data_IF_902341582463
#
_entry.id   IF_902341582463
#
_cell.length_a   1.000
_cell.length_b   1.000
_cell.length_c   1.000
_cell.angle_alpha   90.00
_cell.angle_beta   90.00
_cell.angle_gamma   90.00
#
_symmetry.space_group_name_H-M   'P 1'
#
loop_
_entity.id
_entity.type
_entity.pdbx_description
1 polymer ?
#
# COMPACT_ATOMS: atom_id res chain seq x y z
N UNK A 1 59.00 39.84 -5.94
CA UNK A 1 58.27 38.45 -6.97
C UNK A 1 57.72 37.98 -5.50
N UNK A 2 58.17 37.55 -4.76
CA UNK A 2 57.77 36.91 -3.42
C UNK A 2 56.68 37.61 -2.86
N UNK A 3 57.17 39.01 -2.33
CA UNK A 3 56.06 40.20 -1.13
C UNK A 3 54.41 39.99 -2.15
N UNK A 4 54.49 40.01 -3.31
CA UNK A 4 53.48 40.31 -4.14
C UNK A 4 52.44 38.67 -4.28
N UNK A 5 53.15 38.10 -4.50
CA UNK A 5 52.26 36.75 -4.47
C UNK A 5 52.11 36.23 -3.17
N UNK A 6 53.02 36.73 -1.83
CA UNK A 6 52.04 36.66 -0.71
C UNK A 6 50.68 37.54 -0.12
N UNK A 7 50.69 38.73 -1.02
CA UNK A 7 49.92 39.57 -0.74
C UNK A 7 48.48 39.01 -1.27
N UNK A 8 48.73 38.78 -2.82
CA UNK A 8 47.28 37.83 -3.20
C UNK A 8 46.58 36.63 -2.88
N UNK A 9 47.87 35.68 -1.96
CA UNK A 9 47.19 34.98 -1.53
C UNK A 9 46.45 35.14 -0.10
N UNK A 10 46.74 36.06 0.40
CA UNK A 10 46.35 36.76 1.53
C UNK A 10 44.83 37.52 1.21
N UNK A 11 44.78 37.86 0.41
CA UNK A 11 43.50 38.52 -0.70
C UNK A 11 42.65 37.05 -0.93
N UNK A 12 43.09 36.35 -1.69
CA UNK A 12 42.07 35.18 -1.80
C UNK A 12 41.69 34.87 -0.57
N UNK A 13 42.40 34.79 0.63
CA UNK A 13 41.94 33.91 1.42
C UNK A 13 40.75 34.64 2.67
N UNK A 14 41.09 35.59 2.64
CA UNK A 14 40.16 36.53 3.07
C UNK A 14 38.71 36.69 2.50
N UNK A 15 38.67 36.70 0.96
CA UNK A 15 37.51 36.68 0.28
C UNK A 15 36.45 35.67 0.33
N UNK A 16 37.73 34.50 0.63
CA UNK A 16 36.59 32.90 0.83
C UNK A 16 35.71 32.80 2.19
N UNK A 17 36.15 34.27 2.99
CA UNK A 17 35.25 33.63 4.33
C UNK A 17 33.74 34.27 4.42
N UNK A 18 33.48 34.83 3.51
CA UNK A 18 32.61 35.87 3.43
C UNK A 18 31.24 35.60 2.98
N UNK A 19 31.08 33.85 2.72
CA UNK A 19 29.42 33.54 1.59
C UNK A 19 29.22 32.19 2.62
N UNK A 20 28.78 32.67 3.84
CA UNK A 20 27.49 31.69 4.53
C UNK A 20 26.81 31.96 5.33
N UNK A 21 26.45 33.25 5.32
CA UNK A 21 24.95 33.62 6.23
C UNK A 21 24.04 32.53 5.65
N UNK A 22 23.84 31.41 6.12
CA UNK A 22 22.55 30.51 6.02
C UNK A 22 21.57 31.40 7.02
N UNK A 23 21.02 32.48 6.70
CA UNK A 23 19.82 33.33 6.95
C UNK A 23 18.68 31.99 6.27
N UNK A 24 18.18 31.11 6.27
CA UNK A 24 17.43 30.18 5.72
C UNK A 24 16.49 29.88 7.17
N UNK A 25 15.96 30.59 8.32
CA UNK A 25 14.89 30.54 9.09
C UNK A 25 13.57 29.86 7.82
N UNK A 26 13.53 28.72 7.05
CA UNK A 26 12.79 27.87 7.04
C UNK A 26 11.46 28.53 7.64
N UNK A 27 10.65 29.38 6.93
CA UNK A 27 9.53 30.22 7.90
C UNK A 27 8.24 29.58 7.28
N UNK A 28 7.73 28.26 8.18
CA UNK A 28 6.69 27.54 7.26
C UNK A 28 5.58 28.64 7.20
N UNK A 29 4.79 29.19 6.34
CA UNK A 29 3.62 29.98 5.86
C UNK A 29 2.74 29.85 6.74
N UNK A 30 1.76 30.60 6.68
CA UNK A 30 0.28 30.02 6.86
C UNK A 30 -0.21 29.25 5.55
N UNK A 31 0.41 29.69 4.71
CA UNK A 31 -0.30 28.15 3.58
C UNK A 31 0.28 27.16 3.71
N UNK A 32 1.51 27.30 3.99
CA UNK A 32 2.21 25.69 4.46
C UNK A 32 1.28 25.11 5.74
N UNK A 33 0.98 26.16 6.70
CA UNK A 33 0.18 25.23 7.83
C UNK A 33 -1.34 24.68 7.03
N UNK A 34 -1.76 25.39 6.17
CA UNK A 34 -3.27 25.35 5.98
C UNK A 34 -3.09 24.03 5.05
N UNK A 35 -1.94 23.95 3.94
CA UNK A 35 -1.92 22.60 3.22
C UNK A 35 -1.50 21.56 4.09
N UNK A 36 -0.74 21.64 5.30
CA UNK A 36 -0.69 20.57 6.06
C UNK A 36 -1.71 20.13 6.63
N UNK A 37 -2.63 21.17 6.62
CA UNK A 37 -3.65 20.93 7.61
C UNK A 37 -4.81 20.10 7.07
N UNK A 38 -4.78 20.43 5.33
CA UNK A 38 -5.95 19.56 4.36
C UNK A 38 -5.17 18.79 4.37
N UNK A 39 -3.86 18.13 4.15
CA UNK A 39 -3.60 17.05 3.78
C UNK A 39 -3.61 15.74 5.13
N UNK A 40 -3.81 16.44 6.59
CA UNK A 40 -4.23 15.87 7.47
C UNK A 40 -5.07 15.51 7.93
N UNK A 41 -6.22 16.25 6.83
CA UNK A 41 -7.62 15.87 7.48
C UNK A 41 -7.96 14.81 7.17
N UNK A 42 -8.78 14.49 7.90
CA UNK A 42 -9.43 12.94 8.25
C UNK A 42 -10.87 13.02 8.11
N UNK A 43 -11.62 12.48 6.81
CA UNK A 43 -13.66 12.65 7.00
C UNK A 43 -13.55 11.00 7.72
N UNK A 44 -14.26 10.66 8.54
CA UNK A 44 -14.53 9.37 9.00
C UNK A 44 -15.76 9.03 7.94
N UNK A 45 -14.83 7.48 7.40
CA UNK A 45 -16.18 7.02 5.97
C UNK A 45 -16.24 5.43 6.54
N UNK A 46 -17.47 5.02 6.87
CA UNK A 46 -17.62 3.50 6.65
C UNK A 46 -17.36 2.68 5.34
N UNK A 47 -16.74 1.70 5.45
CA UNK A 47 -16.15 0.64 4.55
C UNK A 47 -17.26 0.40 3.69
N UNK A 48 -18.25 -0.08 3.82
CA UNK A 48 -19.62 -0.48 3.50
C UNK A 48 -19.86 0.81 2.19
N UNK A 49 -19.83 1.66 2.96
CA UNK A 49 -20.22 3.21 1.52
C UNK A 49 -18.90 2.93 0.03
N UNK A 50 -17.73 1.94 0.18
CA UNK A 50 -17.24 1.89 -0.91
C UNK A 50 -17.04 0.41 -1.66
N UNK A 51 -17.80 -0.42 -1.14
CA UNK A 51 -17.91 -2.26 -1.26
C UNK A 51 -19.47 -2.10 -2.30
N UNK A 52 -18.70 -2.55 -3.44
CA UNK A 52 -19.86 -2.93 -4.53
C UNK A 52 -20.79 -4.33 -3.95
N UNK A 53 -21.93 -3.94 -4.08
CA UNK A 53 -22.88 -5.13 -3.96
C UNK A 53 -21.91 -6.55 -5.04
N UNK A 54 -22.23 -7.78 -3.66
CA UNK A 54 -21.79 -9.45 -4.53
C UNK A 54 -23.25 -9.54 -4.66
N UNK A 55 -23.45 -10.59 -5.90
CA UNK A 55 -24.38 -11.30 -6.22
C UNK A 55 -24.47 -12.43 -5.52
N UNK A 56 -25.48 -13.12 -5.55
CA UNK A 56 -26.05 -14.17 -4.30
C UNK A 56 -24.99 -15.78 -5.31
N UNK A 57 -24.90 -15.55 -6.35
CA UNK A 57 -24.17 -16.53 -6.59
C UNK A 57 -22.81 -16.30 -6.15
N UNK A 58 -22.35 -15.24 -6.92
CA UNK A 58 -20.92 -15.29 -5.94
C UNK A 58 -20.58 -15.17 -4.54
N UNK A 59 -21.29 -14.86 -3.70
CA UNK A 59 -21.70 -14.94 -2.23
C UNK A 59 -21.64 -16.28 -2.30
N UNK A 60 -22.58 -17.26 -2.41
CA UNK A 60 -23.01 -18.61 -2.27
C UNK A 60 -21.81 -19.79 -2.51
N UNK A 61 -20.23 -19.26 -3.59
CA UNK A 61 -19.69 -19.79 -3.92
C UNK A 61 -18.30 -19.13 -2.78
N UNK A 62 -18.31 -18.38 -2.63
CA UNK A 62 -17.33 -17.69 -1.17
C UNK A 62 -17.97 -18.40 0.07
N UNK A 63 -19.14 -18.11 0.24
CA UNK A 63 -19.42 -19.19 1.52
C UNK A 63 -19.44 -20.49 1.43
N UNK A 64 -19.46 -21.27 0.13
CA UNK A 64 -18.95 -22.80 -0.11
C UNK A 64 -17.05 -22.83 0.40
N UNK A 65 -16.30 -22.01 -0.24
CA UNK A 65 -15.22 -22.27 -0.01
C UNK A 65 -15.18 -21.75 1.49
N UNK A 66 -15.78 -20.76 2.46
CA UNK A 66 -15.59 -20.58 3.95
C UNK A 66 -15.82 -22.25 4.76
N UNK A 67 -16.91 -22.59 4.07
CA UNK A 67 -17.49 -24.11 4.20
C UNK A 67 -16.84 -25.27 4.64
N UNK A 68 -15.93 -25.25 3.54
CA UNK A 68 -14.40 -26.08 3.59
C UNK A 68 -13.14 -26.32 3.96
N UNK A 69 -13.48 -24.27 4.37
CA UNK A 69 -12.17 -24.17 5.36
C UNK A 69 -12.49 -24.24 6.53
N UNK A 70 -13.68 -24.68 6.92
CA UNK A 70 -14.21 -24.71 8.37
C UNK A 70 -14.17 -25.99 8.21
N UNK A 71 -14.01 -26.59 7.89
CA UNK A 71 -14.52 -28.15 8.36
C UNK A 71 -13.25 -29.11 8.79
N UNK A 72 -13.29 -29.95 9.89
CA UNK A 72 -12.25 -30.41 10.56
C UNK A 72 -10.96 -31.31 9.99
N UNK A 73 -10.19 -31.12 10.21
CA UNK A 73 -9.21 -32.16 9.55
C UNK A 73 -8.24 -31.89 8.68
N UNK A 74 -7.53 -32.66 7.79
CA UNK A 74 -6.75 -31.78 6.67
C UNK A 74 -7.42 -31.12 5.49
N UNK A 75 -6.89 -29.99 5.28
CA UNK A 75 -7.50 -29.46 4.48
C UNK A 75 -6.98 -29.26 2.78
N UNK A 76 -8.04 -29.74 2.13
CA UNK A 76 -7.84 -29.82 0.23
C UNK A 76 -7.70 -28.16 -0.03
N UNK A 77 -6.46 -27.49 0.28
CA UNK A 77 -6.53 -26.12 -0.61
C UNK A 77 -6.87 -25.67 -1.68
N UNK A 78 -6.24 -26.77 -2.83
CA UNK A 78 -6.27 -26.71 -4.31
C UNK A 78 -8.02 -26.25 -4.61
N UNK A 79 -8.63 -27.58 -3.47
CA UNK A 79 -10.29 -27.48 -3.65
C UNK A 79 -10.62 -25.84 -3.27
N UNK A 80 -10.35 -25.72 -2.03
CA UNK A 80 -10.86 -24.14 -1.46
C UNK A 80 -10.39 -23.26 -2.45
N UNK A 81 -9.04 -23.22 -2.93
CA UNK A 81 -8.53 -22.06 -4.15
C UNK A 81 -9.32 -22.30 -5.31
N UNK A 82 -10.30 -23.28 -5.74
CA UNK A 82 -10.67 -23.22 -6.65
C UNK A 82 -12.10 -22.68 -6.77
N UNK A 83 -13.30 -22.59 -5.31
CA UNK A 83 -14.13 -22.09 -5.18
C UNK A 83 -13.97 -20.39 -5.17
N UNK A 84 -12.80 -20.32 -4.09
CA UNK A 84 -12.32 -18.84 -4.34
C UNK A 84 -11.87 -18.03 -5.74
N UNK A 85 -11.14 -18.99 -6.68
CA UNK A 85 -11.13 -18.39 -8.06
C UNK A 85 -12.71 -17.75 -8.98
N UNK A 86 -13.37 -19.28 -8.44
CA UNK A 86 -14.80 -19.10 -9.02
C UNK A 86 -15.49 -17.73 -8.45
N UNK A 87 -15.31 -17.78 -6.98
CA UNK A 87 -16.19 -16.29 -6.58
C UNK A 87 -15.37 -15.27 -7.05
N UNK A 88 -14.73 -15.23 -6.68
CA UNK A 88 -13.65 -13.74 -7.20
C UNK A 88 -14.14 -13.37 -8.75
N UNK A 89 -13.70 -14.37 -9.55
CA UNK A 89 -14.68 -14.75 -10.52
C UNK A 89 -15.75 -13.62 -11.37
N UNK A 90 -15.99 -14.21 -10.21
CA UNK A 90 -17.90 -13.82 -10.41
C UNK A 90 -18.28 -12.16 -9.42
N UNK A 91 -16.95 -11.69 -9.26
CA UNK A 91 -17.12 -9.98 -8.18
C UNK A 91 -16.94 -10.39 -6.91
N UNK A 92 -16.41 -11.23 -6.12
CA UNK A 92 -16.69 -11.54 -4.66
C UNK A 92 -15.53 -10.95 -4.72
N UNK A 93 -15.20 -9.71 -3.89
CA UNK A 93 -13.39 -9.49 -3.47
C UNK A 93 -13.47 -10.20 -2.04
N UNK A 94 -14.43 -10.13 -0.97
CA UNK A 94 -13.62 -11.18 -0.13
C UNK A 94 -13.01 -12.53 -0.35
N UNK A 95 -13.67 -13.12 -1.37
CA UNK A 95 -12.95 -14.21 -2.04
C UNK A 95 -11.58 -13.69 -2.55
N UNK A 96 -11.84 -12.91 -3.07
CA UNK A 96 -10.42 -12.38 -3.69
C UNK A 96 -9.02 -12.37 -2.96
N UNK A 97 -9.32 -11.33 -1.79
CA UNK A 97 -8.49 -10.91 -0.46
C UNK A 97 -7.86 -12.49 0.55
N UNK A 98 -9.06 -13.52 0.57
CA UNK A 98 -8.73 -14.65 0.77
C UNK A 98 -7.64 -15.62 0.19
N UNK A 99 -8.23 -15.49 -1.60
CA UNK A 99 -7.69 -16.11 -2.42
C UNK A 99 -6.04 -15.38 -2.45
N UNK A 100 -5.53 -14.44 -2.40
CA UNK A 100 -3.84 -13.63 -2.62
C UNK A 100 -3.58 -14.51 -1.70
N UNK A 101 -4.03 -14.27 -0.07
CA UNK A 101 -3.56 -14.29 0.66
C UNK A 101 -3.04 -16.08 0.95
N UNK A 102 -3.54 -16.96 0.52
CA UNK A 102 -3.66 -18.23 0.76
C UNK A 102 -2.30 -18.67 -0.78
N UNK A 103 -2.57 -18.25 -1.57
CA UNK A 103 -1.27 -18.55 -3.24
C UNK A 103 0.08 -17.93 -2.53
N UNK A 104 0.12 -16.47 -1.64
CA UNK A 104 0.88 -15.72 -1.36
C UNK A 104 2.22 -16.89 -0.01
N UNK A 105 0.79 -17.30 0.32
CA UNK A 105 1.22 -18.96 1.38
C UNK A 105 2.06 -20.07 0.68
N UNK A 106 1.23 -20.11 -0.38
CA UNK A 106 1.71 -21.31 -1.45
C UNK A 106 0.48 -22.52 -0.92
N UNK A 107 -0.12 -22.13 -0.28
CA UNK A 107 -1.20 -22.91 0.27
C UNK A 107 -1.99 -23.30 -0.73
N UNK A 108 -2.05 -22.63 -2.26
CA UNK A 108 -2.83 -22.65 -3.37
C UNK A 108 -2.18 -22.29 -4.24
N UNK A 109 -1.92 -23.64 -5.34
CA UNK A 109 -1.04 -23.54 -6.42
C UNK A 109 -1.19 -22.22 -7.50
N UNK A 110 -0.22 -22.03 -7.59
CA UNK A 110 0.24 -20.72 -9.04
C UNK A 110 1.29 -20.85 -9.44
N UNK A 111 1.57 -20.79 -10.70
CA UNK A 111 2.58 -20.56 -11.87
C UNK A 111 3.53 -19.83 -11.32
N UNK A 112 3.09 -18.72 -10.52
CA UNK A 112 4.15 -17.32 -10.52
C UNK A 112 3.11 -16.70 -9.38
N UNK A 113 3.11 -17.30 -7.47
CA UNK A 113 2.48 -17.40 -6.77
C UNK A 113 2.85 -15.54 -6.30
N UNK A 114 3.82 -14.76 -6.40
CA UNK A 114 4.05 -13.46 -6.31
C UNK A 114 2.86 -12.41 -7.52
N UNK A 115 2.87 -12.67 -8.58
CA UNK A 115 2.66 -12.18 -9.66
C UNK A 115 0.76 -12.77 -9.30
N UNK A 116 0.56 -13.61 -9.17
CA UNK A 116 -0.80 -14.08 -8.56
C UNK A 116 -1.70 -13.13 -8.29
N UNK A 117 -0.63 -12.98 -6.77
CA UNK A 117 -1.25 -12.66 -5.52
C UNK A 117 -1.49 -10.92 -6.01
N UNK A 118 -0.25 -10.48 -6.36
CA UNK A 118 -0.13 -8.66 -7.03
C UNK A 118 -1.25 -8.57 -7.81
N UNK A 119 -1.81 -9.31 -8.89
CA UNK A 119 -2.32 -9.17 -9.88
C UNK A 119 -3.77 -9.13 -9.43
N UNK A 120 -4.43 -10.00 -8.25
CA UNK A 120 -5.76 -9.82 -7.47
C UNK A 120 -5.68 -8.91 -6.59
N UNK A 121 -4.79 -8.30 -6.13
CA UNK A 121 -4.94 -6.80 -5.32
C UNK A 121 -4.67 -5.47 -6.17
N UNK A 122 -3.88 -5.81 -6.56
CA UNK A 122 -4.12 -4.53 -8.31
C UNK A 122 -5.59 -4.39 -8.54
N UNK A 123 -6.24 -5.27 -8.73
CA UNK A 123 -7.68 -5.86 -9.23
C UNK A 123 -8.37 -5.21 -8.07
N UNK A 124 -8.28 -5.52 -7.02
CA UNK A 124 -9.25 -4.66 -6.18
C UNK A 124 -8.77 -3.48 -5.95
N UNK A 125 -7.69 -2.63 -5.84
CA UNK A 125 -7.51 -1.49 -6.24
C UNK A 125 -8.44 -0.67 -7.06
N UNK A 126 -8.20 -1.36 -8.17
CA UNK A 126 -8.99 -1.00 -9.52
C UNK A 126 -10.26 -0.33 -9.43
N UNK A 127 -11.03 -1.37 -8.58
CA UNK A 127 -12.02 -1.29 -8.24
C UNK A 127 -12.52 -0.32 -7.10
N UNK A 128 -11.14 0.17 -6.55
CA UNK A 128 -11.82 0.87 -5.03
C UNK A 128 -12.15 0.07 -4.01
N UNK A 129 -11.74 -1.09 -3.98
CA UNK A 129 -11.83 -1.97 -2.77
C UNK A 129 -11.11 -1.44 -1.75
N UNK A 130 -11.23 -0.88 -0.48
CA UNK A 130 -10.58 -0.57 0.63
C UNK A 130 -9.44 -1.54 0.85
N UNK A 131 -9.90 -2.56 1.53
CA UNK A 131 -8.77 -4.22 1.84
C UNK A 131 -7.76 -3.77 0.51
N UNK A 132 -8.14 -3.99 -1.14
CA UNK A 132 -7.11 -3.97 -1.43
C UNK A 132 -6.20 -3.15 -1.46
N UNK A 133 -6.15 -1.78 -1.45
CA UNK A 133 -5.17 -0.56 -0.64
C UNK A 133 -4.48 -1.16 0.53
N UNK A 134 -4.96 -1.80 1.30
CA UNK A 134 -4.54 -2.17 2.92
C UNK A 134 -3.37 -3.67 2.16
N UNK A 135 -3.86 -4.44 1.49
CA UNK A 135 -3.18 -5.34 0.90
C UNK A 135 -1.79 -5.22 0.52
N UNK A 136 -2.21 -4.47 -0.26
CA UNK A 136 -0.63 -3.63 -1.34
C UNK A 136 -0.10 -2.92 0.04
N UNK A 137 -0.14 -2.57 0.56
CA UNK A 137 0.45 -1.36 1.83
C UNK A 137 1.23 -2.62 2.29
N UNK A 138 0.75 -3.81 2.66
CA UNK A 138 1.75 -4.78 3.33
C UNK A 138 2.86 -5.53 2.50
N UNK A 139 1.99 -5.85 1.24
CA UNK A 139 3.48 -6.30 0.23
C UNK A 139 4.15 -5.01 -0.03
N UNK A 140 4.05 -4.03 0.01
CA UNK A 140 5.40 -3.08 -0.26
C UNK A 140 6.15 -2.78 0.94
N UNK A 141 5.62 -3.17 2.30
CA UNK A 141 6.43 -3.46 3.51
C UNK A 141 7.26 -4.36 3.24
N UNK A 142 6.78 -5.63 2.85
CA UNK A 142 7.73 -6.86 2.77
C UNK A 142 8.45 -6.82 1.60
N UNK A 143 8.02 -6.09 0.16
CA UNK A 143 8.72 -6.22 -0.75
C UNK A 143 8.06 -7.89 -1.38
N UNK A 144 6.76 -8.37 -1.14
CA UNK A 144 6.58 -9.26 -1.95
C UNK A 144 5.76 -9.00 -3.30
N UNK A 145 6.64 -9.77 -4.21
CA UNK A 145 6.19 -9.59 -5.77
C UNK A 145 6.10 -8.00 -6.12
N UNK A 146 6.48 -7.14 -5.37
CA UNK A 146 6.90 -5.18 -5.60
C UNK A 146 8.62 -5.24 -4.82
N UNK A 147 8.52 -3.81 -5.52
CA UNK A 147 9.90 -3.69 -4.55
C UNK A 147 9.51 -2.98 -3.18
N UNK A 148 10.39 -3.33 -2.53
CA UNK A 148 10.17 -2.61 -0.64
C UNK A 148 10.11 -1.32 -1.19
N UNK A 149 9.14 -0.81 -0.18
CA UNK A 149 8.34 1.32 -0.36
C UNK A 149 8.28 1.24 0.71
N UNK A 150 8.65 1.84 1.42
CA UNK A 150 8.05 2.17 3.20
C UNK A 150 7.27 3.49 3.27
N UNK A 151 7.28 4.04 2.40
CA UNK A 151 6.79 5.78 2.18
C UNK A 151 5.35 5.45 1.25
N UNK A 152 5.63 4.61 -0.13
CA UNK A 152 4.63 4.39 -1.10
C UNK A 152 3.45 3.61 0.11
N UNK A 153 4.04 2.23 1.10
CA UNK A 153 3.06 1.46 2.08
C UNK A 153 2.22 2.51 2.77
N UNK A 154 2.97 3.38 3.26
CA UNK A 154 2.12 4.45 4.10
C UNK A 154 0.82 5.16 3.54
N UNK A 155 1.63 5.56 2.18
CA UNK A 155 0.39 6.06 1.59
C UNK A 155 -0.88 5.16 1.28
N UNK A 156 -0.35 3.76 0.74
CA UNK A 156 -1.64 3.14 0.80
C UNK A 156 -2.48 2.66 1.44
N UNK A 157 -1.63 2.16 3.10
CA UNK A 157 -1.95 2.49 3.99
C UNK A 157 -3.50 3.78 5.01
N UNK A 158 -2.96 5.15 4.25
CA UNK A 158 -3.97 6.21 4.11
C UNK A 158 -4.97 6.32 3.54
N UNK A 159 -4.70 5.66 2.47
CA UNK A 159 -5.74 5.74 1.02
C UNK A 159 -6.60 4.93 1.52
N UNK A 160 -6.32 3.47 2.32
CA UNK A 160 -7.18 2.46 3.10
C UNK A 160 -8.07 3.12 3.74
N UNK A 161 -7.64 3.70 4.63
CA UNK A 161 -8.15 4.55 6.17
C UNK A 161 -8.73 5.76 5.36
N UNK A 162 -8.62 6.41 5.05
CA UNK A 162 -9.85 7.23 4.13
C UNK A 162 -10.81 6.66 3.48
N UNK A 163 -11.13 5.35 3.30
CA UNK A 163 -12.15 4.69 2.62
C UNK A 163 -12.33 3.71 3.61
N UNK A 164 -12.48 4.03 5.23
CA UNK A 164 -12.97 3.34 5.64
C UNK A 164 -12.49 1.82 6.20
N UNK A 165 -11.37 1.50 5.81
CA UNK A 165 -10.82 -0.04 6.18
C UNK A 165 -9.91 0.62 7.82
N UNK A 166 -10.24 -0.27 8.25
CA UNK A 166 -9.70 -0.35 9.87
C UNK A 166 -8.81 -1.18 10.18
N UNK A 167 -8.20 -1.72 9.06
CA UNK A 167 -7.54 -2.83 8.77
C UNK A 167 -7.96 -4.46 9.43
N UNK A 168 -7.03 -5.62 9.01
CA UNK A 168 -7.42 -6.74 9.42
C UNK A 168 -7.41 -6.67 10.87
N UNK A 169 -8.76 -6.68 11.68
CA UNK A 169 -8.45 -7.33 13.36
C UNK A 169 -9.13 -8.18 13.67
#
# INVERSE_FOLDING_TARGET
MEMFTRLVFLAILTTSLCACEKKGHDSVTDEDMAKAMERLSFTCTHEADNLPAISEDAQALYRYALFLESKKGTKDYQQIGRYYRLAYATGNYKAATNLHILISQGAVDSNNRSKEAIDIVEHLIAQGIPGGYYDMAHYLEKGYGVKQDLPASKAYFRQAADLGDLGKV
#
